data_IF_187097076821
#
_entry.id   IF_187097076821
#
_cell.length_a   1.000
_cell.length_b   1.000
_cell.length_c   1.000
_cell.angle_alpha   90.00
_cell.angle_beta   90.00
_cell.angle_gamma   90.00
#
_symmetry.space_group_name_H-M   'P 1'
#
loop_
_entity.id
_entity.type
_entity.pdbx_description
1 polymer ?
#
# COMPACT_ATOMS: atom_id res chain seq x y z
N UNK A 1 20.80 -12.13 -9.61
CA UNK A 1 19.62 -11.91 -8.48
C UNK A 1 18.60 -12.15 -8.56
N UNK A 2 17.66 -12.74 -8.64
CA UNK A 2 16.46 -12.89 -9.21
C UNK A 2 15.11 -11.67 -8.46
N UNK A 3 14.32 -11.85 -9.11
CA UNK A 3 13.14 -10.33 -8.94
C UNK A 3 12.44 -11.22 -7.80
N UNK A 4 12.75 -10.35 -6.26
CA UNK A 4 11.80 -10.96 -5.46
C UNK A 4 10.43 -11.58 -5.75
N UNK A 5 9.55 -12.86 -5.57
CA UNK A 5 8.22 -13.02 -5.82
C UNK A 5 7.69 -12.30 -5.44
N UNK A 6 6.53 -10.99 -5.98
CA UNK A 6 5.62 -10.21 -5.07
C UNK A 6 4.27 -10.95 -4.82
N UNK A 7 4.19 -12.22 -5.17
CA UNK A 7 3.24 -12.79 -4.56
C UNK A 7 3.82 -14.54 -3.73
N UNK A 8 5.32 -14.49 -2.99
CA UNK A 8 5.70 -15.21 -1.95
C UNK A 8 4.44 -15.29 -0.98
N UNK A 9 4.49 -16.72 -0.67
CA UNK A 9 3.43 -16.84 0.21
C UNK A 9 3.73 -16.22 1.88
N UNK A 10 2.92 -16.12 2.25
CA UNK A 10 3.18 -15.01 3.35
C UNK A 10 2.65 -13.18 3.56
N UNK A 11 2.70 -12.92 2.16
CA UNK A 11 2.94 -11.57 1.79
C UNK A 11 1.56 -10.96 1.28
N UNK A 12 0.26 -11.43 1.49
CA UNK A 12 -0.66 -11.34 0.90
C UNK A 12 -1.92 -11.44 2.45
N UNK A 13 -2.18 -10.57 2.66
CA UNK A 13 -3.46 -9.88 4.00
C UNK A 13 -4.75 -9.44 3.42
N UNK A 14 -5.87 -10.20 4.01
CA UNK A 14 -7.18 -9.40 3.35
C UNK A 14 -7.63 -7.98 4.06
N UNK A 15 -7.92 -6.96 3.79
CA UNK A 15 -8.20 -5.87 4.66
C UNK A 15 -9.48 -5.86 3.69
N UNK A 16 -10.50 -4.86 5.54
CA UNK A 16 -11.83 -5.00 5.23
C UNK A 16 -11.61 -3.04 5.81
N UNK A 17 -12.19 -2.37 4.53
CA UNK A 17 -12.61 -0.69 4.14
C UNK A 17 -13.93 -0.39 4.70
N UNK A 18 -13.99 0.79 5.45
CA UNK A 18 -15.23 1.68 5.39
C UNK A 18 -15.95 1.53 4.13
N UNK A 19 -17.27 0.77 4.48
CA UNK A 19 -18.42 1.21 3.13
C UNK A 19 -18.30 2.26 2.13
N UNK A 20 -18.25 2.27 0.93
CA UNK A 20 -17.97 3.36 -0.15
C UNK A 20 -16.59 3.44 -0.54
N UNK A 21 -15.80 2.55 0.50
CA UNK A 21 -14.34 3.13 0.33
C UNK A 21 -13.30 2.75 -1.24
N UNK A 22 -13.85 1.19 -1.21
CA UNK A 22 -13.42 0.45 -2.88
C UNK A 22 -14.09 1.22 -3.75
N UNK A 23 -15.74 2.01 -4.07
CA UNK A 23 -15.83 2.43 -4.90
C UNK A 23 -15.28 3.97 -5.28
N UNK A 24 -14.79 4.66 -4.03
CA UNK A 24 -13.38 5.98 -4.02
C UNK A 24 -12.32 5.70 -4.53
N UNK A 25 -12.12 4.45 -4.11
CA UNK A 25 -10.36 4.16 -4.67
C UNK A 25 -10.92 3.81 -6.49
N UNK A 26 -11.86 3.40 -6.83
CA UNK A 26 -11.85 2.82 -8.17
C UNK A 26 -11.96 4.36 -9.25
N UNK A 27 -12.88 5.03 -8.59
CA UNK A 27 -12.50 6.50 -9.23
C UNK A 27 -11.48 7.28 -9.17
N UNK A 28 -10.61 7.27 -8.42
CA UNK A 28 -8.89 7.82 -7.78
C UNK A 28 -8.24 7.33 -9.17
N UNK A 29 -8.61 6.25 -9.55
CA UNK A 29 -7.42 5.40 -10.51
C UNK A 29 -7.84 6.14 -12.25
N UNK A 30 -6.48 6.45 -12.52
CA UNK A 30 -5.84 7.06 -13.87
C UNK A 30 -5.82 6.07 -14.95
N UNK A 31 -6.51 6.42 -15.99
CA UNK A 31 -5.82 5.43 -16.81
C UNK A 31 -5.84 3.43 -16.97
N UNK A 32 -4.79 2.98 -16.76
CA UNK A 32 -4.45 1.60 -16.49
C UNK A 32 -4.22 1.38 -15.28
N UNK A 33 -4.22 2.33 -14.25
CA UNK A 33 -3.89 1.94 -12.87
C UNK A 33 -4.49 0.68 -12.17
N UNK A 34 -3.75 -0.27 -11.77
CA UNK A 34 -4.35 -1.62 -11.16
C UNK A 34 -4.65 -1.28 -9.76
N UNK A 35 -5.77 -1.19 -9.26
CA UNK A 35 -6.27 -1.23 -7.75
C UNK A 35 -5.25 -1.73 -6.45
N UNK A 36 -4.50 -2.92 -6.75
CA UNK A 36 -3.75 -3.42 -5.87
C UNK A 36 -2.30 -2.98 -5.96
N UNK A 37 -1.80 -2.10 -6.80
CA UNK A 37 -0.66 -1.00 -7.00
C UNK A 37 -0.70 -0.18 -5.90
N UNK A 38 -1.96 0.76 -6.72
CA UNK A 38 -2.49 1.87 -5.49
C UNK A 38 -2.44 2.02 -4.39
N UNK A 39 -3.37 0.74 -3.92
CA UNK A 39 -2.93 0.19 -1.97
C UNK A 39 -1.81 -0.61 -2.18
N UNK A 40 -0.96 -0.77 -2.90
CA UNK A 40 0.25 -1.05 -2.08
C UNK A 40 0.86 0.25 -1.74
N UNK A 41 1.30 1.17 -3.19
CA UNK A 41 2.10 2.28 -2.84
C UNK A 41 1.78 3.20 -1.62
N UNK A 42 0.13 3.01 -1.66
CA UNK A 42 -0.14 3.80 -0.13
C UNK A 42 0.03 3.22 0.99
N UNK A 43 0.36 2.11 1.20
CA UNK A 43 0.59 1.09 2.23
C UNK A 43 2.22 1.85 2.49
N UNK A 44 2.82 1.59 1.52
CA UNK A 44 4.33 1.85 1.45
C UNK A 44 4.58 3.26 2.10
N UNK A 45 3.82 4.51 1.51
CA UNK A 45 4.19 5.77 1.91
C UNK A 45 3.52 5.95 3.55
N UNK A 46 2.77 5.22 4.10
CA UNK A 46 2.14 5.18 5.18
C UNK A 46 3.53 4.93 6.30
N UNK A 47 4.33 3.62 5.85
CA UNK A 47 5.29 3.34 6.11
C UNK A 47 6.19 3.84 5.82
N UNK A 48 7.02 4.79 5.23
CA UNK A 48 8.05 5.56 4.88
C UNK A 48 7.62 6.46 6.15
N UNK A 49 6.23 7.13 5.97
CA UNK A 49 5.92 8.38 6.49
C UNK A 49 6.14 8.10 8.49
N UNK A 50 6.07 6.65 8.89
CA UNK A 50 6.33 6.71 10.47
C UNK A 50 7.69 6.08 10.65
N UNK A 51 8.80 5.51 9.50
CA UNK A 51 9.93 4.92 9.73
C UNK A 51 10.87 6.52 9.27
N UNK A 52 10.37 7.35 8.72
CA UNK A 52 10.73 8.61 8.53
C UNK A 52 10.55 9.36 9.68
N UNK A 53 9.78 9.39 10.66
CA UNK A 53 9.43 9.87 11.94
C UNK A 53 10.05 9.08 13.36
N UNK A 54 10.29 7.94 13.26
CA UNK A 54 10.88 7.13 13.91
C UNK A 54 12.59 7.81 14.04
N UNK A 55 12.95 8.14 12.80
CA UNK A 55 14.54 8.53 12.56
C UNK A 55 15.25 10.00 12.86
N UNK A 56 13.70 10.69 13.52
CA UNK A 56 14.07 11.55 13.56
C UNK A 56 13.48 12.47 14.96
N UNK A 57 13.35 11.73 15.86
CA UNK A 57 13.14 11.58 17.54
C UNK A 57 13.72 10.68 18.22
N UNK A 58 15.11 10.60 18.12
CA UNK A 58 15.70 10.22 19.65
C UNK A 58 15.58 11.07 20.87
N UNK A 59 15.29 11.34 21.97
CA UNK A 59 15.57 12.27 23.29
C UNK A 59 17.41 12.50 23.50
#
# INVERSE_FOLDING_TARGET
>A
MGRPRINAEGEKITARFREGTLRRIKAALRGKEKQSDFVREAVEAALDAREGDSEGKGP
#
